data_IF_555299803480
#
_entry.id   IF_555299803480
#
_cell.length_a   1.000
_cell.length_b   1.000
_cell.length_c   1.000
_cell.angle_alpha   90.00
_cell.angle_beta   90.00
_cell.angle_gamma   90.00
#
_symmetry.space_group_name_H-M   'P 1'
#
loop_
_entity.id
_entity.type
_entity.pdbx_description
1 polymer ?
#
# COMPACT_ATOMS: atom_id res chain seq x y z
N UNK A 1 28.44 -9.13 -2.60
CA UNK A 1 28.39 -8.49 -4.17
C UNK A 1 29.46 -7.56 -4.32
N UNK A 2 30.44 -7.33 -5.09
CA UNK A 2 31.73 -6.40 -5.20
C UNK A 2 31.51 -5.36 -6.17
N UNK A 3 31.18 -3.96 -5.79
CA UNK A 3 30.76 -2.59 -6.76
C UNK A 3 32.28 -2.10 -6.93
N UNK A 4 32.38 -1.82 -7.94
CA UNK A 4 33.79 -0.89 -8.56
C UNK A 4 33.19 -0.11 -7.76
N UNK A 5 34.35 0.92 -7.44
CA UNK A 5 34.70 2.45 -6.43
C UNK A 5 34.18 3.58 -7.19
N UNK A 6 34.03 3.39 -8.90
CA UNK A 6 33.19 4.07 -9.42
C UNK A 6 31.78 4.67 -9.17
N UNK A 7 31.10 3.40 -8.76
CA UNK A 7 29.75 3.71 -8.72
C UNK A 7 29.39 3.04 -7.32
N UNK A 8 28.79 4.33 -6.31
CA UNK A 8 28.32 4.01 -5.00
C UNK A 8 26.65 3.77 -5.15
N UNK A 9 27.09 2.66 -4.23
CA UNK A 9 25.59 1.58 -3.96
C UNK A 9 25.08 1.89 -2.46
N UNK A 10 23.92 2.48 -2.11
CA UNK A 10 23.94 2.50 -0.80
C UNK A 10 22.91 1.75 -0.04
N UNK A 11 22.84 1.48 1.30
CA UNK A 11 21.49 0.16 1.81
C UNK A 11 20.61 0.64 1.30
N UNK A 12 19.76 -0.09 1.12
CA UNK A 12 18.43 -0.13 0.82
C UNK A 12 18.36 0.00 -0.62
N UNK A 13 19.38 0.34 -1.52
CA UNK A 13 18.78 0.20 -3.12
C UNK A 13 18.56 -1.16 -3.58
N UNK A 14 17.79 -0.97 -4.40
CA UNK A 14 17.78 -2.61 -5.48
C UNK A 14 18.92 -2.56 -6.30
N UNK A 15 19.17 -3.79 -6.40
CA UNK A 15 20.18 -4.41 -7.64
C UNK A 15 19.52 -4.81 -8.67
N UNK A 16 19.04 -4.82 -9.67
CA UNK A 16 18.91 -6.12 -10.61
C UNK A 16 19.85 -6.63 -11.16
N UNK A 17 19.55 -8.28 -11.00
CA UNK A 17 20.85 -9.29 -11.30
C UNK A 17 20.26 -10.24 -11.93
N UNK A 18 20.27 -10.79 -12.85
CA UNK A 18 20.00 -12.39 -13.43
C UNK A 18 18.48 -12.30 -13.25
N UNK A 19 17.78 -11.27 -13.90
CA UNK A 19 16.18 -11.24 -13.85
C UNK A 19 15.69 -11.46 -12.25
N UNK A 20 16.24 -10.98 -11.31
CA UNK A 20 16.13 -11.30 -9.97
C UNK A 20 16.37 -9.86 -9.21
N UNK A 21 15.18 -9.17 -8.70
CA UNK A 21 15.23 -7.93 -7.79
C UNK A 21 16.34 -8.38 -6.38
N UNK A 22 17.30 -7.66 -6.22
CA UNK A 22 18.02 -7.48 -4.49
C UNK A 22 17.80 -6.65 -4.14
N UNK A 23 17.81 -6.36 -2.56
CA UNK A 23 17.52 -5.14 -1.43
C UNK A 23 19.10 -5.20 -0.88
N UNK A 24 19.69 -4.25 -1.10
CA UNK A 24 20.87 -4.12 -0.39
C UNK A 24 20.64 -4.11 1.19
N UNK A 25 21.62 -4.97 1.55
CA UNK A 25 21.41 -5.11 3.46
C UNK A 25 22.58 -4.00 4.67
N UNK A 26 23.59 -4.30 3.86
CA UNK A 26 24.73 -3.88 4.66
C UNK A 26 26.15 -3.72 3.71
N UNK A 27 26.78 -3.00 4.07
CA UNK A 27 28.22 -2.53 3.33
C UNK A 27 28.67 -3.02 4.70
N UNK A 28 30.20 -3.79 3.82
CA UNK A 28 31.19 -3.92 4.73
C UNK A 28 32.33 -2.72 4.24
N UNK A 29 33.02 -1.87 5.79
CA UNK A 29 33.55 -0.83 5.29
C UNK A 29 35.01 -2.03 5.65
N UNK A 30 36.02 -1.48 4.78
CA UNK A 30 37.45 -1.75 4.64
C UNK A 30 38.12 -0.63 4.91
N UNK A 31 39.38 -1.21 5.37
CA UNK A 31 40.03 -0.16 5.88
C UNK A 31 40.85 0.22 4.56
N UNK A 32 40.82 -0.18 3.34
CA UNK A 32 41.24 0.43 2.23
C UNK A 32 40.59 0.15 1.01
N UNK A 33 40.01 1.61 0.64
CA UNK A 33 38.85 1.35 0.04
C UNK A 33 38.77 0.88 -1.36
N UNK A 34 39.63 0.07 -2.27
CA UNK A 34 39.48 -0.04 -3.10
C UNK A 34 37.92 -1.18 -3.83
N UNK A 35 37.24 -1.37 -2.85
CA UNK A 35 35.93 -1.39 -3.51
C UNK A 35 34.91 -1.80 -2.09
N UNK A 36 33.40 -1.43 -3.13
CA UNK A 36 32.58 -1.78 -1.99
C UNK A 36 31.84 -3.32 -1.98
N UNK A 37 32.20 -3.97 -0.84
CA UNK A 37 31.55 -5.00 -0.60
C UNK A 37 30.26 -5.20 0.08
N UNK A 38 28.97 -5.43 -0.51
CA UNK A 38 27.86 -5.33 -0.07
C UNK A 38 27.23 -6.69 0.42
N UNK A 39 26.04 -6.87 1.37
CA UNK A 39 25.86 -8.13 1.83
C UNK A 39 23.97 -7.50 0.77
N UNK A 40 23.39 -8.33 0.03
CA UNK A 40 22.50 -8.66 -0.52
C UNK A 40 21.60 -9.75 -0.32
N UNK A 41 20.15 -9.23 -0.13
CA UNK A 41 19.09 -9.84 0.27
C UNK A 41 17.89 -10.15 -1.11
N UNK A 42 17.83 -11.50 -1.55
CA UNK A 42 16.40 -11.43 -2.35
C UNK A 42 15.22 -10.48 -2.49
N UNK A 43 14.63 -10.05 -3.39
CA UNK A 43 13.68 -9.32 -2.90
C UNK A 43 12.47 -10.36 -3.67
N UNK A 44 11.57 -11.06 -2.35
CA UNK A 44 11.09 -12.53 -2.18
C UNK A 44 8.98 -12.34 -2.15
N UNK A 45 9.17 -10.68 -1.28
CA UNK A 45 8.05 -10.29 -1.61
C UNK A 45 7.77 -9.17 -2.54
N UNK A 46 6.61 -8.80 -3.01
CA UNK A 46 5.49 -7.16 -3.47
C UNK A 46 4.58 -7.18 -2.32
N UNK A 47 4.77 -5.95 -1.41
CA UNK A 47 4.13 -5.06 -0.71
C UNK A 47 2.62 -4.21 -1.49
N UNK A 48 2.13 -4.14 -1.50
CA UNK A 48 1.28 -3.16 -1.93
C UNK A 48 0.66 -2.64 -1.07
N UNK A 49 -0.42 -1.32 -0.85
CA UNK A 49 -1.01 -0.58 -0.29
C UNK A 49 -1.33 0.53 -1.07
N UNK A 50 -2.57 1.03 -0.58
CA UNK A 50 -3.35 2.51 -1.18
C UNK A 50 -2.71 3.52 -0.17
N UNK A 51 -2.16 4.58 -1.29
CA UNK A 51 -1.97 5.78 -0.61
C UNK A 51 -2.32 6.86 -1.28
N UNK A 52 -2.93 8.02 -0.54
CA UNK A 52 -3.63 9.11 -0.72
C UNK A 52 -3.50 10.07 -2.09
N UNK A 53 -1.77 9.85 -2.36
CA UNK A 53 -1.82 10.36 -3.49
C UNK A 53 -1.19 9.68 -5.03
N UNK A 54 -1.55 8.17 -4.50
CA UNK A 54 -0.93 7.58 -6.00
C UNK A 54 -1.93 6.30 -5.91
N UNK A 55 -2.89 5.19 -6.33
CA UNK A 55 -3.70 4.32 -6.48
C UNK A 55 -3.53 3.17 -5.64
N UNK A 56 -2.36 2.84 -6.10
CA UNK A 56 -1.94 1.89 -5.93
C UNK A 56 -0.33 1.89 -5.83
N UNK A 57 0.46 2.09 -4.37
CA UNK A 57 2.37 1.90 -4.33
C UNK A 57 2.42 0.45 -4.39
N UNK A 58 3.42 -0.30 -4.81
CA UNK A 58 3.95 -1.38 -4.99
C UNK A 58 5.74 -1.35 -4.96
N UNK A 59 6.14 -1.89 -3.51
CA UNK A 59 7.43 -2.25 -3.28
C UNK A 59 7.89 -4.12 -3.18
N UNK A 60 9.04 -3.46 -3.74
CA UNK A 60 9.33 -4.88 -3.12
C UNK A 60 10.24 -4.87 -1.96
N UNK A 61 10.37 -6.47 -1.39
CA UNK A 61 10.77 -6.58 0.41
C UNK A 61 11.47 -8.04 -0.07
N UNK A 62 12.20 -8.09 1.47
CA UNK A 62 12.62 -9.14 1.81
C UNK A 62 11.70 -9.57 3.00
N UNK A 63 11.71 -10.40 2.93
CA UNK A 63 10.01 -11.10 4.15
C UNK A 63 10.73 -12.41 4.49
N UNK A 64 10.98 -12.31 6.14
CA UNK A 64 11.37 -13.85 6.36
C UNK A 64 10.47 -14.06 8.07
N UNK A 65 10.56 -15.14 8.28
CA UNK A 65 10.30 -16.01 9.65
C UNK A 65 10.75 -15.00 10.89
N UNK A 66 9.95 -14.24 12.06
CA UNK A 66 10.63 -14.05 13.19
C UNK A 66 11.59 -15.14 13.42
N UNK A 67 12.46 -15.28 13.77
CA UNK A 67 13.18 -17.26 14.59
C UNK A 67 13.91 -16.75 15.91
N UNK A 68 13.83 -17.23 16.72
CA UNK A 68 14.04 -17.49 18.06
C UNK A 68 15.71 -16.92 17.94
N UNK A 69 16.59 -17.02 17.20
CA UNK A 69 17.50 -16.57 16.81
C UNK A 69 18.18 -15.47 16.76
N UNK A 70 16.89 -14.06 16.10
CA UNK A 70 16.84 -12.84 15.91
C UNK A 70 16.62 -12.44 16.79
N UNK A 71 15.61 -13.19 17.91
CA UNK A 71 15.30 -12.71 19.71
C UNK A 71 16.48 -13.08 20.44
N UNK A 72 17.38 -13.39 20.42
CA UNK A 72 18.64 -13.86 21.01
C UNK A 72 18.45 -14.26 22.58
N UNK A 73 17.20 -14.73 22.64
CA UNK A 73 16.34 -15.39 23.76
C UNK A 73 16.61 -16.83 23.68
N UNK A 74 17.10 -17.19 24.37
CA UNK A 74 17.15 -18.83 24.59
C UNK A 74 16.42 -18.54 26.20
N UNK A 75 15.14 -19.08 26.36
CA UNK A 75 14.64 -19.38 27.67
C UNK A 75 13.82 -20.64 27.57
N UNK A 76 14.45 -21.54 28.72
CA UNK A 76 13.41 -22.74 28.98
C UNK A 76 12.00 -22.51 29.15
N UNK A 77 11.14 -22.73 28.57
CA UNK A 77 9.89 -23.70 28.48
C UNK A 77 8.62 -22.86 27.66
N UNK A 78 8.68 -21.52 27.24
CA UNK A 78 8.19 -20.48 26.74
C UNK A 78 8.51 -20.31 24.97
N UNK A 79 9.00 -21.25 24.90
CA UNK A 79 9.16 -21.32 23.65
C UNK A 79 8.09 -21.33 22.29
N UNK A 80 7.03 -21.87 22.55
CA UNK A 80 5.72 -22.21 21.93
C UNK A 80 4.99 -20.95 21.17
N UNK A 81 4.77 -20.38 22.36
CA UNK A 81 4.09 -19.12 22.24
C UNK A 81 4.69 -17.73 21.29
N UNK A 82 5.71 -18.19 21.39
CA UNK A 82 6.30 -16.93 20.78
C UNK A 82 6.89 -17.28 19.18
N UNK A 83 6.97 -18.53 18.59
CA UNK A 83 7.12 -18.35 17.20
C UNK A 83 5.72 -18.64 16.13
N UNK A 84 4.39 -18.13 16.87
CA UNK A 84 3.41 -17.94 15.95
C UNK A 84 3.09 -16.93 15.44
N UNK A 85 3.09 -16.71 14.14
CA UNK A 85 2.65 -15.67 12.85
C UNK A 85 3.39 -14.60 13.13
N UNK A 86 4.64 -14.17 13.75
CA UNK A 86 4.96 -13.18 13.72
C UNK A 86 6.65 -13.27 12.23
N UNK A 87 6.36 -11.82 11.38
CA UNK A 87 7.27 -11.73 10.61
C UNK A 87 7.84 -10.98 9.98
N UNK A 88 9.31 -10.74 9.45
CA UNK A 88 9.91 -9.56 9.60
C UNK A 88 9.88 -8.95 8.01
N UNK A 89 9.40 -7.62 7.93
CA UNK A 89 9.68 -7.29 6.61
C UNK A 89 10.87 -5.89 6.34
N UNK A 90 11.54 -6.52 5.56
CA UNK A 90 12.73 -4.92 5.24
C UNK A 90 12.18 -4.72 3.52
N UNK A 91 12.48 -2.97 3.76
CA UNK A 91 11.94 -2.37 2.20
C UNK A 91 12.76 -1.17 2.75
N UNK A 92 12.99 -0.95 0.93
CA UNK A 92 13.76 0.35 1.03
C UNK A 92 13.24 1.81 1.69
N UNK A 93 13.99 2.65 2.44
CA UNK A 93 13.78 3.89 3.29
C UNK A 93 13.49 4.64 2.36
N UNK A 94 11.94 5.11 1.84
CA UNK A 94 11.72 6.63 0.95
C UNK A 94 10.27 6.97 1.44
N UNK A 95 10.35 8.39 1.24
CA UNK A 95 8.85 9.21 1.23
C UNK A 95 7.80 8.22 1.47
N UNK A 96 7.26 7.30 0.19
CA UNK A 96 6.32 6.42 0.14
C UNK A 96 6.60 5.20 1.28
N UNK A 97 7.40 4.76 1.39
CA UNK A 97 7.79 3.95 2.09
C UNK A 97 7.90 4.27 4.30
N UNK A 98 7.90 5.29 4.29
CA UNK A 98 7.98 5.74 5.66
C UNK A 98 6.07 5.93 5.91
N UNK A 99 5.05 6.02 4.71
CA UNK A 99 3.93 6.44 5.10
C UNK A 99 2.98 4.65 5.63
N UNK A 100 3.83 3.93 5.65
CA UNK A 100 3.77 2.56 5.69
C UNK A 100 3.76 2.58 7.88
N UNK A 101 2.54 2.87 8.53
CA UNK A 101 2.89 3.10 9.83
C UNK A 101 2.46 1.49 10.67
N UNK A 102 2.26 1.69 11.80
CA UNK A 102 2.23 0.78 12.93
C UNK A 102 0.72 0.92 12.94
N UNK A 103 -0.17 -0.42 13.07
CA UNK A 103 -1.53 -0.50 12.81
C UNK A 103 -1.61 -0.86 11.49
N UNK A 104 -0.64 -0.75 10.36
CA UNK A 104 -1.27 -0.96 8.83
C UNK A 104 -1.10 -2.55 8.33
N UNK A 105 -2.09 -2.70 7.73
CA UNK A 105 -2.21 -4.46 6.93
C UNK A 105 -1.99 -4.50 5.79
N UNK A 106 -0.77 -5.62 5.58
CA UNK A 106 -0.43 -5.80 4.70
C UNK A 106 -0.22 -7.18 3.99
N UNK A 107 -0.52 -7.88 2.99
CA UNK A 107 -0.51 -9.25 2.58
C UNK A 107 0.92 -9.75 2.62
N UNK A 108 0.82 -10.42 2.69
CA UNK A 108 2.34 -11.35 2.48
C UNK A 108 2.14 -13.18 2.32
N UNK A 109 2.24 -13.02 0.86
CA UNK A 109 1.43 -14.50 0.09
C UNK A 109 0.08 -14.42 0.33
N UNK A 110 -0.71 -15.46 0.92
CA UNK A 110 -2.20 -15.38 1.01
C UNK A 110 -2.67 -14.61 2.15
N UNK A 111 -1.50 -14.73 3.34
CA UNK A 111 -2.35 -14.22 4.57
C UNK A 111 -2.42 -12.63 5.07
N UNK A 112 -3.03 -12.25 5.84
CA UNK A 112 -2.63 -10.27 6.23
C UNK A 112 -1.47 -10.40 7.26
N UNK A 113 -0.94 -9.42 7.27
CA UNK A 113 -0.26 -9.27 8.40
C UNK A 113 -0.73 -7.85 8.59
N UNK A 114 -0.62 -7.59 10.10
CA UNK A 114 -0.42 -6.30 10.81
C UNK A 114 0.68 -5.75 11.48
N UNK A 115 1.15 -4.52 11.04
CA UNK A 115 2.44 -4.07 11.01
C UNK A 115 2.59 -3.22 12.68
N UNK A 116 3.53 -3.89 13.65
CA UNK A 116 3.31 -3.99 15.12
C UNK A 116 4.33 -3.06 15.64
N UNK A 117 5.77 -2.79 14.77
CA UNK A 117 6.86 -1.89 15.08
C UNK A 117 7.35 -1.63 13.98
N UNK A 118 7.87 -0.83 13.45
CA UNK A 118 8.78 -0.16 12.69
C UNK A 118 10.46 0.67 13.25
N UNK A 119 11.20 -0.06 12.51
CA UNK A 119 12.75 0.38 13.13
C UNK A 119 13.65 1.10 11.77
N UNK A 120 13.60 2.58 11.61
CA UNK A 120 14.10 3.11 10.78
C UNK A 120 15.90 3.76 10.99
N UNK A 121 15.75 3.41 12.46
CA UNK A 121 17.34 3.54 12.55
C UNK A 121 18.47 2.58 12.85
N UNK A 122 18.11 1.60 12.84
CA UNK A 122 18.93 0.50 13.31
C UNK A 122 19.60 0.63 11.74
N UNK A 123 19.25 0.44 11.21
CA UNK A 123 20.08 0.45 9.71
C UNK A 123 19.27 2.01 8.28
N UNK A 124 20.54 2.28 8.45
CA UNK A 124 20.27 3.76 7.07
C UNK A 124 19.80 3.32 6.02
N UNK A 125 18.86 3.69 5.62
CA UNK A 125 18.07 3.23 4.09
C UNK A 125 17.66 2.32 3.68
N UNK A 126 16.98 1.95 5.19
CA UNK A 126 16.10 0.66 5.31
C UNK A 126 14.85 0.48 6.17
N UNK A 127 13.86 0.21 5.79
CA UNK A 127 13.02 0.37 7.30
C UNK A 127 12.77 -1.57 7.72
N UNK A 128 12.68 -1.53 8.68
CA UNK A 128 12.51 -3.27 9.20
C UNK A 128 11.25 -3.07 9.57
N UNK A 129 10.61 -4.04 9.36
CA UNK A 129 8.69 -3.60 10.21
C UNK A 129 8.51 -5.33 10.70
N UNK A 130 8.24 -5.46 12.36
CA UNK A 130 7.76 -6.60 12.82
C UNK A 130 6.31 -6.41 12.38
N UNK A 131 5.89 -7.60 12.40
CA UNK A 131 4.55 -8.07 11.99
C UNK A 131 4.14 -9.29 12.43
N UNK A 132 2.58 -9.10 12.69
CA UNK A 132 2.05 -10.02 12.98
C UNK A 132 1.10 -10.71 12.13
N UNK A 133 0.59 -12.01 12.31
CA UNK A 133 -0.60 -12.28 11.00
C UNK A 133 -2.17 -11.84 12.00
N UNK A 134 -2.83 -11.57 11.03
CA UNK A 134 -4.38 -10.46 11.39
C UNK A 134 -4.81 -11.36 10.88
N UNK A 135 -6.31 -11.20 11.28
CA UNK A 135 -7.80 -11.79 10.60
C UNK A 135 -7.67 -11.00 9.18
N UNK A 136 -8.64 -12.17 8.20
CA UNK A 136 -8.96 -11.39 6.60
C UNK A 136 -10.03 -10.96 6.86
N UNK A 137 -10.43 -9.78 6.64
CA UNK A 137 -11.76 -9.15 6.29
C UNK A 137 -12.28 -9.00 4.88
N UNK A 138 -13.80 -8.47 5.18
CA UNK A 138 -14.10 -8.37 4.18
C UNK A 138 -13.46 -6.86 2.99
N UNK A 139 -12.83 -6.27 3.83
CA UNK A 139 -12.45 -5.00 3.23
C UNK A 139 -11.67 -4.79 2.43
N UNK A 140 -10.47 -6.34 2.81
CA UNK A 140 -9.41 -6.94 1.79
C UNK A 140 -9.47 -7.47 0.47
N UNK A 141 -8.54 -6.95 -0.74
CA UNK A 141 -8.99 -7.35 -1.74
C UNK A 141 -7.67 -8.37 -2.03
N UNK A 142 -8.11 -9.67 -1.83
CA UNK A 142 -6.99 -10.53 -2.13
C UNK A 142 -6.44 -10.97 -3.64
N UNK A 143 -7.32 -10.80 -4.63
CA UNK A 143 -7.40 -10.02 -6.46
C UNK A 143 -5.89 -9.11 -6.52
N UNK A 144 -5.50 -7.80 -5.89
CA UNK A 144 -4.76 -6.98 -6.18
C UNK A 144 -3.84 -7.32 -4.81
N UNK A 145 -4.02 -8.01 -3.87
CA UNK A 145 -3.09 -8.42 -2.29
C UNK A 145 -3.06 -6.93 -2.00
N UNK A 146 -4.58 -6.43 -1.42
CA UNK A 146 -4.06 -5.00 -0.88
C UNK A 146 -4.87 -5.19 0.50
N UNK A 147 -4.66 -5.44 1.49
CA UNK A 147 -5.01 -5.17 2.93
C UNK A 147 -6.00 -3.55 2.97
N UNK A 148 -7.04 -3.82 3.61
CA UNK A 148 -7.99 -2.47 4.10
C UNK A 148 -8.23 -1.90 2.55
N UNK A 149 -8.51 -2.38 1.66
CA UNK A 149 -8.24 -1.61 0.13
C UNK A 149 -9.86 -1.05 -0.04
N UNK A 150 -11.04 -1.38 0.91
CA UNK A 150 -12.03 -1.03 0.68
C UNK A 150 -12.84 -0.37 1.81
N UNK A 151 -12.01 -0.42 3.10
CA UNK A 151 -12.24 0.55 4.24
C UNK A 151 -10.51 1.46 4.09
N UNK A 152 -11.33 2.55 2.92
CA UNK A 152 -9.87 3.43 2.86
C UNK A 152 -10.87 4.60 4.46
N UNK A 153 -10.50 3.83 5.24
CA UNK A 153 -9.97 4.64 6.41
C UNK A 153 -9.03 5.59 6.33
N UNK A 154 -8.93 6.94 5.67
CA UNK A 154 -7.80 8.15 5.60
C UNK A 154 -7.72 8.14 7.44
N UNK A 155 -6.93 7.93 7.78
CA UNK A 155 -6.32 8.26 9.30
C UNK A 155 -6.45 9.74 8.92
N UNK A 156 -7.26 10.47 10.04
CA UNK A 156 -7.57 11.68 10.18
C UNK A 156 -5.55 12.56 11.09
N UNK A 157 -5.42 13.11 9.99
CA UNK A 157 -3.89 13.78 10.98
C UNK A 157 -4.18 14.37 12.32
N UNK A 158 -3.71 13.53 12.69
CA UNK A 158 -3.17 13.88 14.28
C UNK A 158 -2.86 15.61 14.33
N UNK A 159 -3.61 16.03 14.61
CA UNK A 159 -3.31 17.96 14.54
C UNK A 159 -2.04 17.97 15.13
N UNK A 160 -0.74 18.39 14.77
CA UNK A 160 0.17 18.84 14.60
C UNK A 160 0.22 20.31 14.16
N UNK A 161 -0.36 21.21 14.34
CA UNK A 161 -0.64 22.57 13.91
C UNK A 161 0.56 23.36 12.83
N UNK A 162 0.56 22.13 11.77
CA UNK A 162 1.18 23.20 10.71
C UNK A 162 0.31 22.97 9.65
N UNK A 163 0.08 24.63 9.16
CA UNK A 163 -0.55 24.78 7.46
C UNK A 163 -1.11 23.80 6.78
N UNK A 164 -2.07 24.42 6.82
CA UNK A 164 -3.77 23.86 5.80
C UNK A 164 -3.30 23.44 4.22
N UNK A 165 -2.59 22.19 3.71
CA UNK A 165 -3.07 22.40 2.50
C UNK A 165 -4.23 21.98 2.20
N UNK A 166 -5.15 22.02 1.50
CA UNK A 166 -6.47 21.84 1.07
C UNK A 166 -6.40 19.93 0.44
N UNK A 167 -7.15 19.39 1.75
CA UNK A 167 -6.66 17.86 0.98
C UNK A 167 -7.93 17.86 -0.42
N UNK A 168 -7.71 17.32 -1.15
CA UNK A 168 -9.22 17.17 -2.28
C UNK A 168 -8.71 15.63 -2.02
N UNK A 169 -10.15 15.54 -1.79
CA UNK A 169 -10.85 14.18 -1.48
C UNK A 169 -12.22 13.96 -2.81
N UNK A 170 -12.41 12.35 -3.02
CA UNK A 170 -13.47 12.49 -3.11
C UNK A 170 -14.22 11.90 -2.37
N UNK A 171 -15.49 12.06 -1.55
CA UNK A 171 -16.77 11.48 -1.03
C UNK A 171 -17.36 10.97 -1.64
N UNK A 172 -18.18 9.93 -1.37
CA UNK A 172 -19.18 9.08 -1.82
C UNK A 172 -19.57 7.81 -1.10
N UNK A 173 -20.32 6.99 -1.63
CA UNK A 173 -20.58 5.78 -0.92
C UNK A 173 -19.55 4.52 -1.76
N UNK A 174 -18.78 4.18 -0.77
CA UNK A 174 -17.84 2.87 -1.15
C UNK A 174 -18.30 1.53 -1.76
N UNK A 175 -19.67 1.16 -1.17
CA UNK A 175 -19.91 0.04 -1.28
C UNK A 175 -21.44 0.29 -2.33
N UNK A 176 -21.35 0.78 -3.31
CA UNK A 176 -22.75 1.49 -4.26
C UNK A 176 -23.39 -0.60 -4.56
N UNK A 177 -24.52 -0.39 -3.75
CA UNK A 177 -25.42 -1.52 -4.55
C UNK A 177 -26.08 -1.55 -5.75
N UNK A 178 -26.23 -2.77 -6.66
CA UNK A 178 -26.65 -2.56 -8.14
C UNK A 178 -28.15 -1.84 -8.05
N UNK A 179 -28.19 -1.15 -9.36
CA UNK A 179 -29.35 -0.89 -9.71
C UNK A 179 -29.63 0.64 -9.01
N UNK A 180 -28.90 1.13 -7.93
CA UNK A 180 -29.20 2.03 -7.29
C UNK A 180 -28.17 3.52 -7.78
N UNK A 181 -28.44 5.26 -7.58
CA UNK A 181 -28.07 6.18 -7.64
C UNK A 181 -26.97 6.59 -6.81
N UNK A 182 -25.81 6.87 -7.12
CA UNK A 182 -24.90 7.54 -6.06
C UNK A 182 -24.48 8.78 -6.82
N UNK A 183 -24.31 9.53 -5.68
CA UNK A 183 -23.20 10.86 -6.22
C UNK A 183 -21.89 10.85 -5.47
N UNK A 184 -21.02 11.05 -5.92
CA UNK A 184 -19.66 11.33 -5.81
C UNK A 184 -19.01 12.70 -5.39
N UNK A 185 -18.95 13.73 -4.75
CA UNK A 185 -18.21 15.45 -4.74
C UNK A 185 -16.87 15.35 -4.03
N UNK A 186 -16.53 16.37 -4.52
CA UNK A 186 -15.37 16.85 -3.83
C UNK A 186 -15.60 18.00 -3.19
N UNK A 187 -14.49 18.26 -1.91
CA UNK A 187 -14.44 19.33 -1.15
C UNK A 187 -14.72 20.87 -1.78
N UNK A 188 -15.31 21.34 -1.21
CA UNK A 188 -15.89 22.97 -1.43
C UNK A 188 -14.84 23.86 -2.06
N UNK A 189 -13.52 23.65 -2.31
CA UNK A 189 -12.29 24.63 -2.51
C UNK A 189 -11.79 23.97 -3.85
N UNK A 190 -12.23 22.32 -4.17
CA UNK A 190 -12.18 22.12 -5.21
C UNK A 190 -12.15 21.91 -6.03
N UNK A 191 -11.90 22.11 -7.69
CA UNK A 191 -12.82 22.03 -8.94
C UNK A 191 -11.89 21.09 -10.12
N UNK A 192 -13.26 20.33 -10.21
CA UNK A 192 -12.98 19.55 -10.95
C UNK A 192 -12.92 19.62 -12.57
N UNK A 193 -11.60 19.27 -13.43
CA UNK A 193 -11.80 19.54 -14.77
C UNK A 193 -12.02 18.42 -15.33
N UNK A 194 -11.96 17.20 -14.75
CA UNK A 194 -12.74 15.90 -15.72
C UNK A 194 -13.30 14.97 -14.97
N UNK A 195 -14.22 14.42 -15.13
CA UNK A 195 -14.23 13.42 -14.20
C UNK A 195 -14.19 11.83 -15.03
N UNK A 196 -13.65 10.51 -14.36
CA UNK A 196 -13.27 9.39 -15.22
C UNK A 196 -13.70 8.56 -14.74
N UNK A 197 -14.30 7.26 -14.68
CA UNK A 197 -15.03 6.06 -14.55
C UNK A 197 -14.71 5.00 -14.99
N UNK A 198 -14.05 4.08 -14.21
CA UNK A 198 -13.49 2.93 -15.09
C UNK A 198 -13.31 2.20 -14.38
N UNK A 199 -13.35 0.67 -14.62
CA UNK A 199 -13.31 -0.23 -13.75
C UNK A 199 -11.68 -0.82 -13.74
N UNK A 200 -10.87 -1.32 -12.30
CA UNK A 200 -10.00 -1.79 -12.32
C UNK A 200 -9.29 -2.96 -13.22
N UNK A 201 -9.88 -3.63 -13.85
CA UNK A 201 -10.16 -5.10 -14.28
C UNK A 201 -9.84 -4.75 -15.92
N UNK A 202 -9.83 -2.99 -16.42
CA UNK A 202 -10.32 -2.48 -17.62
C UNK A 202 -11.52 -3.36 -18.69
N UNK A 203 -12.07 -3.68 -17.86
CA UNK A 203 -13.57 -3.77 -18.68
C UNK A 203 -14.52 -2.35 -18.72
N UNK A 204 -15.52 -2.86 -19.21
CA UNK A 204 -16.84 -1.74 -19.18
C UNK A 204 -17.35 -1.29 -17.89
N UNK A 205 -16.76 -0.05 -16.99
CA UNK A 205 -17.99 -0.18 -16.27
C UNK A 205 -18.92 -0.43 -15.45
N UNK A 206 -19.46 -1.12 -14.65
CA UNK A 206 -20.82 -1.51 -14.74
C UNK A 206 -21.81 -0.41 -14.19
N UNK A 207 -21.70 0.77 -14.87
CA UNK A 207 -22.40 1.89 -14.18
C UNK A 207 -22.44 2.82 -15.45
N UNK A 208 -23.93 3.89 -15.32
CA UNK A 208 -24.38 4.71 -16.30
C UNK A 208 -23.74 6.32 -15.27
N UNK A 209 -23.08 7.28 -16.17
CA UNK A 209 -22.72 8.26 -15.70
C UNK A 209 -24.26 9.13 -15.74
N UNK A 210 -24.83 9.75 -15.00
CA UNK A 210 -26.08 10.22 -15.19
C UNK A 210 -25.72 12.00 -15.04
N UNK A 211 -25.11 12.49 -14.44
CA UNK A 211 -24.32 14.16 -14.01
C UNK A 211 -22.89 14.53 -14.26
N UNK A 212 -22.22 15.23 -14.51
CA UNK A 212 -21.18 15.58 -14.03
C UNK A 212 -21.08 16.79 -14.25
N UNK A 213 -20.50 17.67 -13.00
CA UNK A 213 -20.08 18.81 -12.99
C UNK A 213 -18.66 19.22 -12.09
N UNK A 214 -18.67 20.38 -12.09
CA UNK A 214 -17.28 20.87 -11.24
C UNK A 214 -17.14 20.42 -9.68
N UNK A 215 -18.11 20.11 -9.54
CA UNK A 215 -18.33 19.57 -7.70
C UNK A 215 -17.84 18.20 -7.62
N UNK A 216 -19.32 17.48 -8.72
CA UNK A 216 -19.90 16.14 -8.18
C UNK A 216 -20.11 15.51 -9.58
N UNK A 217 -19.80 14.12 -9.61
CA UNK A 217 -20.38 13.52 -10.46
C UNK A 217 -21.79 12.38 -9.50
N UNK A 218 -22.73 12.11 -10.56
CA UNK A 218 -23.69 10.90 -10.00
C UNK A 218 -23.88 9.98 -11.01
N UNK A 219 -23.59 8.74 -10.96
CA UNK A 219 -23.87 7.45 -11.28
C UNK A 219 -25.09 6.37 -10.83
N UNK A 220 -25.27 5.80 -11.85
CA UNK A 220 -26.32 4.43 -11.67
C UNK A 220 -25.74 3.70 -11.83
N UNK A 221 -25.86 2.31 -10.96
CA UNK A 221 -25.03 1.41 -11.12
C UNK A 221 -26.27 0.12 -11.59
N UNK A 222 -25.53 -0.60 -12.63
CA UNK A 222 -26.10 -1.69 -13.53
C UNK A 222 -26.98 -2.42 -12.64
N UNK A 223 -28.05 -3.00 -12.94
CA UNK A 223 -29.03 -3.69 -11.83
C UNK A 223 -28.72 -5.31 -12.71
N UNK A 224 -27.48 -5.65 -12.09
CA UNK A 224 -26.98 -7.08 -12.90
C UNK A 224 -26.26 -8.05 -11.79
N UNK A 225 -26.73 -8.86 -11.42
CA UNK A 225 -25.90 -9.69 -10.52
C UNK A 225 -24.30 -10.00 -10.85
N UNK A 226 -23.81 -10.24 -12.44
CA UNK A 226 -22.77 -10.22 -12.71
C UNK A 226 -21.28 -9.62 -11.94
N UNK A 227 -21.98 -8.45 -12.09
CA UNK A 227 -21.42 -7.10 -11.37
C UNK A 227 -20.87 -6.68 -9.77
N UNK A 228 -21.69 -7.71 -9.07
CA UNK A 228 -21.46 -8.03 -7.76
C UNK A 228 -19.60 -8.61 -7.38
N UNK A 229 -19.45 -7.11 -6.50
CA UNK A 229 -18.06 -8.13 -6.08
C UNK A 229 -16.94 -6.91 -7.28
N UNK A 230 -17.55 -6.53 -8.30
CA UNK A 230 -16.93 -5.61 -9.30
C UNK A 230 -16.19 -4.29 -8.32
N UNK A 231 -15.01 -4.17 -8.84
CA UNK A 231 -14.41 -2.91 -8.37
C UNK A 231 -14.12 -1.71 -9.61
N UNK A 232 -14.94 -0.59 -9.31
CA UNK A 232 -14.53 0.76 -10.24
C UNK A 232 -13.83 2.08 -9.55
N UNK A 233 -13.24 2.48 -10.11
CA UNK A 233 -12.35 3.53 -9.55
C UNK A 233 -12.72 5.39 -10.10
N UNK A 234 -13.63 5.95 -9.20
CA UNK A 234 -14.33 6.95 -9.89
C UNK A 234 -12.62 8.31 -9.60
N UNK A 235 -12.20 8.97 -10.59
CA UNK A 235 -11.69 9.35 -10.87
C UNK A 235 -11.75 10.93 -10.86
N UNK A 236 -11.28 12.17 -10.58
CA UNK A 236 -11.44 13.02 -10.82
C UNK A 236 -10.18 13.92 -11.08
N UNK A 237 -9.86 15.01 -11.96
CA UNK A 237 -8.85 15.74 -12.30
C UNK A 237 -9.05 17.31 -11.90
N UNK A 238 -8.06 17.69 -11.06
CA UNK A 238 -8.27 18.79 -10.94
C UNK A 238 -7.51 19.66 -11.51
N UNK A 239 -8.17 21.24 -11.68
CA UNK A 239 -7.10 22.53 -11.72
C UNK A 239 -5.74 22.49 -12.01
N UNK A 240 -5.13 22.03 -11.08
CA UNK A 240 -3.42 22.11 -11.16
C UNK A 240 -3.17 20.67 -11.65
N UNK A 241 -3.46 20.11 -11.72
CA UNK A 241 -2.80 18.51 -12.66
C UNK A 241 -2.91 16.92 -11.87
N UNK A 242 -3.42 17.89 -10.58
CA UNK A 242 -3.60 16.44 -9.36
C UNK A 242 -4.70 15.50 -9.70
N UNK A 243 -5.05 14.73 -9.92
CA UNK A 243 -5.39 13.33 -9.95
C UNK A 243 -5.87 12.28 -8.87
N UNK A 244 -7.44 12.50 -8.14
CA UNK A 244 -7.31 12.41 -6.95
C UNK A 244 -8.31 10.44 -7.66
N UNK A 245 -8.68 9.64 -6.56
CA UNK A 245 -9.54 8.75 -7.09
C UNK A 245 -9.84 7.89 -5.91
N UNK A 246 -10.98 7.35 -6.00
CA UNK A 246 -11.63 6.88 -5.06
C UNK A 246 -12.38 5.29 -5.72
N UNK A 247 -11.62 3.95 -5.08
CA UNK A 247 -12.24 2.75 -5.40
C UNK A 247 -13.56 2.59 -4.70
N UNK A 248 -14.84 2.04 -5.61
CA UNK A 248 -15.73 1.59 -4.97
C UNK A 248 -16.09 -0.05 -5.59
N UNK A 249 -16.45 -0.57 -4.45
CA UNK A 249 -17.14 -2.08 -4.84
C UNK A 249 -18.41 -2.20 -4.57
N UNK A 250 -19.08 -2.78 -5.75
CA UNK A 250 -20.68 -2.95 -5.85
C UNK A 250 -20.97 -4.53 -5.22
N UNK A 251 -22.06 -3.64 -4.33
CA UNK A 251 -22.64 -5.32 -3.51
C UNK A 251 -23.90 -5.79 -4.31
N UNK A 252 -24.62 -6.55 -3.65
CA UNK A 252 -25.83 -6.94 -4.05
C UNK A 252 -27.09 -5.70 -3.71
N UNK A 253 -28.02 -5.55 -4.40
CA UNK A 253 -29.16 -4.75 -4.32
C UNK A 253 -29.70 -4.86 -3.03
N UNK A 254 -29.90 -6.20 -2.01
CA UNK A 254 -30.20 -6.18 -1.18
C UNK A 254 -29.16 -6.59 0.37
N UNK A 255 -28.46 -6.05 0.29
CA UNK A 255 -27.33 -6.06 0.96
C UNK A 255 -26.29 -6.90 1.26
#
# INVERSE_FOLDING_TARGET
VVAPNETIVDIGSYIDWRDTQWLVFTEEQKTIPTHQQLKIKIVNWKIKWLNAHTPIVSYGAYVQNQTLYTLGVASQGDLISIINGKMMLYVQDNEETRGIRIGKRVFVGANVYKIMFADTVSRSGLINFLMEEDTLTEDDNRELGIADYYNNQIEEPVDDGTVENPIHEISGEIKPRLGGTYTYNVGENTTVTEWIIESIDGSDPPVYALERNTKEVSIRVKDDYRYVGQVINIIAKINDGLVISLPVKTINRFG
#
